data_IF_850460578158
#
_entry.id   IF_850460578158
#
_cell.length_a   1.000
_cell.length_b   1.000
_cell.length_c   1.000
_cell.angle_alpha   90.00
_cell.angle_beta   90.00
_cell.angle_gamma   90.00
#
_symmetry.space_group_name_H-M   'P 1'
#
loop_
_entity.id
_entity.type
_entity.pdbx_description
1 polymer ?
#
# COMPACT_ATOMS: atom_id res chain seq x y z
N UNK A 1 7.86 -31.35 -4.94
CA UNK A 1 7.05 -29.86 -4.63
C UNK A 1 7.99 -28.78 -4.32
N UNK A 2 7.74 -27.61 -4.79
CA UNK A 2 8.63 -26.49 -4.49
C UNK A 2 8.55 -26.10 -3.02
N UNK A 3 9.66 -25.80 -2.61
CA UNK A 3 9.90 -25.32 -1.10
C UNK A 3 9.84 -24.07 -1.14
N UNK A 4 9.36 -23.75 0.46
CA UNK A 4 9.11 -21.94 0.52
C UNK A 4 9.98 -21.71 1.50
N UNK A 5 10.64 -20.72 1.48
CA UNK A 5 11.71 -20.16 2.38
C UNK A 5 11.17 -19.02 2.98
N UNK A 6 11.08 -18.90 4.46
CA UNK A 6 10.60 -17.24 4.59
C UNK A 6 11.84 -16.55 5.16
N UNK A 7 12.11 -15.51 4.43
CA UNK A 7 13.44 -14.19 4.80
C UNK A 7 12.76 -13.14 5.67
N UNK A 8 11.62 -13.33 5.67
CA UNK A 8 10.76 -12.61 6.82
C UNK A 8 9.34 -12.34 6.87
N UNK A 9 8.14 -11.82 7.75
CA UNK A 9 6.87 -11.81 7.81
C UNK A 9 6.64 -13.19 8.27
N UNK A 10 7.30 -14.05 8.86
CA UNK A 10 6.68 -15.34 9.10
C UNK A 10 6.34 -15.72 10.75
N UNK A 11 7.09 -14.74 11.41
CA UNK A 11 7.42 -14.75 12.83
C UNK A 11 6.78 -13.48 13.31
N UNK A 12 6.40 -12.72 12.74
CA UNK A 12 5.90 -10.95 12.35
C UNK A 12 5.20 -10.29 11.79
N UNK A 13 4.86 -9.23 11.81
CA UNK A 13 3.74 -8.75 10.42
C UNK A 13 4.60 -7.87 10.16
N UNK A 14 5.61 -7.52 9.56
CA UNK A 14 6.40 -6.80 8.94
C UNK A 14 7.74 -7.48 8.38
N UNK A 15 8.40 -6.62 7.12
CA UNK A 15 9.36 -7.44 6.38
C UNK A 15 9.17 -8.79 5.39
N UNK A 16 7.96 -8.62 5.13
CA UNK A 16 7.51 -9.88 4.10
C UNK A 16 8.59 -9.81 2.86
N UNK A 17 9.09 -10.97 3.12
CA UNK A 17 10.04 -11.63 2.15
C UNK A 17 10.09 -12.98 1.83
N UNK A 18 9.59 -13.82 0.90
CA UNK A 18 9.43 -15.43 0.67
C UNK A 18 9.91 -15.50 -0.53
N UNK A 19 10.71 -16.90 -0.36
CA UNK A 19 11.57 -17.12 -1.78
C UNK A 19 10.92 -18.61 -1.98
N UNK A 20 10.51 -18.79 -3.16
CA UNK A 20 9.34 -20.14 -3.64
C UNK A 20 11.00 -20.55 -4.25
N UNK A 21 11.46 -21.76 -3.96
CA UNK A 21 12.59 -22.70 -4.32
C UNK A 21 11.97 -23.58 -5.77
N UNK A 22 11.70 -23.53 -6.47
CA UNK A 22 11.31 -24.41 -7.68
C UNK A 22 12.50 -25.33 -8.35
N UNK A 23 13.90 -25.03 -7.88
CA UNK A 23 14.58 -25.97 -8.67
C UNK A 23 16.26 -25.57 -7.74
N UNK A 24 17.30 -26.14 -8.07
CA UNK A 24 18.48 -25.92 -7.80
C UNK A 24 19.28 -24.54 -8.47
N UNK A 25 18.49 -24.20 -9.48
CA UNK A 25 19.01 -23.10 -10.18
C UNK A 25 17.45 -22.17 -10.94
N UNK A 26 16.79 -22.09 -9.88
CA UNK A 26 15.31 -21.09 -10.21
C UNK A 26 14.54 -21.02 -9.02
N UNK A 27 14.64 -19.90 -8.36
CA UNK A 27 14.01 -19.52 -7.58
C UNK A 27 13.32 -18.08 -7.63
N UNK A 28 11.66 -18.25 -6.97
CA UNK A 28 11.40 -16.47 -7.07
C UNK A 28 11.10 -15.97 -5.52
N UNK A 29 10.97 -15.04 -5.90
CA UNK A 29 11.33 -13.81 -4.34
C UNK A 29 9.42 -13.18 -4.41
N UNK A 30 8.99 -13.30 -3.53
CA UNK A 30 7.40 -12.53 -3.26
C UNK A 30 7.63 -11.65 -2.05
N UNK A 31 8.39 -10.49 -2.90
CA UNK A 31 7.96 -8.91 -2.13
C UNK A 31 9.11 -9.11 -1.27
N UNK A 32 9.93 -8.08 -0.49
CA UNK A 32 11.27 -7.68 -0.03
C UNK A 32 11.01 -6.35 0.65
N UNK A 33 10.19 -6.92 2.11
CA UNK A 33 9.56 -6.03 2.98
C UNK A 33 10.94 -5.35 4.24
N UNK A 34 10.44 -4.28 5.04
CA UNK A 34 11.07 -3.61 5.43
C UNK A 34 11.36 -4.14 7.14
N UNK A 35 11.54 -4.68 8.12
CA UNK A 35 10.87 -4.46 9.41
C UNK A 35 11.10 -3.23 10.04
N UNK A 36 9.73 -3.38 10.70
CA UNK A 36 9.09 -1.76 11.58
C UNK A 36 8.86 -2.51 13.23
N UNK A 37 8.32 -1.52 13.67
CA UNK A 37 7.69 -1.29 15.28
C UNK A 37 8.65 -2.70 15.48
N UNK A 38 7.92 -3.18 16.74
CA UNK A 38 7.99 -4.56 17.39
C UNK A 38 9.39 -5.46 16.60
N UNK A 39 9.18 -5.67 15.10
CA UNK A 39 9.81 -6.61 14.18
C UNK A 39 11.21 -6.00 13.88
N UNK A 40 11.44 -4.93 14.42
CA UNK A 40 12.97 -4.24 14.09
C UNK A 40 14.04 -4.80 14.78
N UNK A 41 14.80 -4.67 14.87
CA UNK A 41 15.86 -4.68 15.59
C UNK A 41 16.09 -3.84 17.04
N UNK A 42 16.05 -3.68 18.26
CA UNK A 42 16.60 -2.51 18.75
C UNK A 42 17.62 -1.92 18.75
N UNK A 43 18.79 -2.53 18.35
CA UNK A 43 20.48 -1.53 18.42
C UNK A 43 20.40 -1.40 16.64
N UNK A 44 21.10 -0.34 16.26
CA UNK A 44 21.20 0.17 15.06
C UNK A 44 22.10 -1.01 14.48
N UNK A 45 23.02 -1.60 14.62
CA UNK A 45 23.68 -2.44 14.25
C UNK A 45 22.96 -3.59 13.37
N UNK A 46 22.19 -4.40 14.61
CA UNK A 46 21.00 -5.07 14.36
C UNK A 46 20.22 -4.74 12.93
N UNK A 47 19.47 -3.64 13.45
CA UNK A 47 18.36 -3.08 12.35
C UNK A 47 19.56 -2.80 10.69
N UNK A 48 20.74 -2.41 10.56
CA UNK A 48 21.58 -2.85 9.16
C UNK A 48 21.63 -4.20 9.06
N UNK A 49 21.94 -4.77 10.16
CA UNK A 49 22.11 -6.40 9.24
C UNK A 49 20.42 -7.32 8.83
N UNK A 50 19.62 -6.60 9.47
CA UNK A 50 18.17 -6.53 8.97
C UNK A 50 17.81 -6.33 7.61
N UNK A 51 18.51 -4.88 7.15
CA UNK A 51 18.50 -4.31 5.80
C UNK A 51 19.13 -5.35 4.79
N UNK A 52 19.88 -6.14 5.09
CA UNK A 52 20.93 -6.67 3.83
C UNK A 52 20.09 -7.71 3.54
N UNK A 53 20.05 -8.58 1.97
CA UNK A 53 19.95 -9.51 1.88
C UNK A 53 21.12 -9.80 1.69
N UNK A 54 21.49 -10.89 2.83
CA UNK A 54 22.30 -11.75 3.28
C UNK A 54 21.92 -13.42 2.31
N UNK A 55 20.86 -13.99 1.57
CA UNK A 55 20.97 -15.15 1.29
C UNK A 55 21.05 -14.67 -0.60
N UNK A 56 21.21 -16.24 -1.07
CA UNK A 56 21.68 -16.32 -2.27
C UNK A 56 20.88 -16.21 -3.03
N UNK A 57 21.13 -14.86 -3.80
CA UNK A 57 19.91 -14.33 -5.17
C UNK A 57 20.75 -14.86 -6.55
N UNK A 58 21.48 -15.66 -6.83
CA UNK A 58 22.01 -16.62 -8.01
C UNK A 58 20.61 -17.17 -8.56
N UNK A 59 19.66 -17.59 -7.48
CA UNK A 59 18.76 -18.48 -7.97
C UNK A 59 17.68 -17.59 -9.00
N UNK A 60 17.38 -15.98 -8.22
CA UNK A 60 16.24 -15.59 -8.28
C UNK A 60 16.27 -15.07 -9.75
N UNK A 61 14.88 -15.59 -10.33
CA UNK A 61 14.49 -15.40 -12.00
C UNK A 61 13.70 -14.16 -11.51
N UNK A 62 12.74 -13.83 -10.65
CA UNK A 62 12.41 -12.60 -10.94
C UNK A 62 12.09 -12.31 -9.05
N UNK A 63 11.39 -11.02 -9.21
CA UNK A 63 10.81 -10.48 -7.12
C UNK A 63 9.07 -10.06 -8.19
N UNK A 64 8.84 -10.58 -7.48
CA UNK A 64 7.44 -10.48 -7.94
C UNK A 64 6.64 -9.70 -5.94
N UNK A 65 6.31 -8.39 -6.57
CA UNK A 65 5.33 -7.40 -6.14
C UNK A 65 3.98 -7.79 -5.33
N UNK A 66 3.48 -8.14 -3.93
CA UNK A 66 2.13 -7.94 -3.85
C UNK A 66 1.61 -6.88 -3.88
N UNK A 67 2.08 -5.52 -2.84
CA UNK A 67 1.58 -4.57 -2.69
C UNK A 67 2.80 -3.65 -2.54
N UNK A 68 2.57 -2.10 -2.35
CA UNK A 68 4.11 -1.76 -2.27
C UNK A 68 4.26 -0.70 -0.83
N UNK A 69 3.25 -0.91 0.26
CA UNK A 69 3.67 -0.81 1.11
C UNK A 69 5.38 -1.36 2.07
N UNK A 70 5.77 -0.63 2.31
CA UNK A 70 7.24 -0.53 2.66
C UNK A 70 7.62 -1.73 3.48
N UNK A 71 6.65 -2.32 4.47
CA UNK A 71 6.84 -3.89 5.01
C UNK A 71 7.39 -4.52 3.73
N UNK A 72 6.61 -4.55 2.43
CA UNK A 72 6.70 -5.10 1.55
C UNK A 72 7.78 -5.12 0.04
N UNK A 73 8.15 -3.85 0.07
CA UNK A 73 9.25 -3.32 -0.80
C UNK A 73 10.44 -2.57 -0.32
N UNK A 74 10.55 -2.37 1.08
CA UNK A 74 11.34 -1.55 1.59
C UNK A 74 12.96 -2.17 1.52
N UNK A 75 12.88 -3.02 1.42
CA UNK A 75 14.38 -3.64 1.31
C UNK A 75 14.89 -4.15 -0.71
N UNK A 76 14.04 -3.13 -1.05
CA UNK A 76 14.21 -3.66 -2.10
C UNK A 76 15.57 -2.72 -3.16
N UNK A 77 15.92 -1.44 -2.47
CA UNK A 77 17.50 -0.93 -2.46
C UNK A 77 18.48 -1.68 -2.53
N UNK A 78 18.34 -2.79 -1.06
CA UNK A 78 19.71 -3.48 -0.54
C UNK A 78 19.67 -4.29 -1.59
N UNK A 79 18.46 -5.07 -2.30
CA UNK A 79 18.45 -6.53 -2.95
C UNK A 79 18.71 -5.89 -4.53
N UNK A 80 18.32 -4.69 -4.86
CA UNK A 80 18.90 -4.11 -6.17
C UNK A 80 20.95 -3.79 -6.33
N UNK A 81 21.20 -3.57 -5.12
CA UNK A 81 22.14 -3.05 -4.71
C UNK A 81 23.49 -4.54 -4.10
N UNK A 82 22.52 -5.29 -3.59
CA UNK A 82 23.32 -7.19 -3.55
C UNK A 82 23.34 -7.34 -5.18
N UNK A 83 22.98 -7.17 -6.05
CA UNK A 83 23.29 -7.55 -7.10
C UNK A 83 21.83 -7.62 -8.15
N UNK A 84 20.98 -8.18 -7.51
CA UNK A 84 19.48 -8.43 -8.55
C UNK A 84 19.69 -7.72 -9.78
N UNK A 85 19.18 -8.60 -11.00
CA UNK A 85 18.96 -7.74 -12.07
C UNK A 85 17.63 -8.20 -12.97
N UNK A 86 17.17 -9.14 -12.20
CA UNK A 86 15.59 -10.05 -12.81
C UNK A 86 14.34 -8.83 -12.67
N UNK A 87 13.55 -8.93 -13.60
CA UNK A 87 12.38 -8.62 -13.07
C UNK A 87 11.35 -8.63 -12.46
N UNK A 88 10.79 -7.17 -12.03
CA UNK A 88 10.47 -6.74 -10.84
C UNK A 88 8.77 -6.72 -11.68
N UNK A 89 7.80 -7.94 -11.15
CA UNK A 89 6.70 -7.49 -11.35
C UNK A 89 5.51 -7.50 -10.52
N UNK A 90 4.79 -6.67 -10.95
CA UNK A 90 4.03 -6.12 -10.23
C UNK A 90 2.50 -5.93 -10.97
N UNK A 91 1.71 -5.43 -9.99
CA UNK A 91 -0.02 -4.68 -10.92
C UNK A 91 0.66 -3.46 -11.42
N UNK A 92 -0.24 -3.38 -12.35
CA UNK A 92 -0.08 -2.07 -13.07
C UNK A 92 -0.52 -0.80 -11.77
N UNK A 93 -1.51 -1.02 -11.03
CA UNK A 93 -0.97 0.66 -10.15
C UNK A 93 0.29 0.41 -9.88
N UNK A 94 0.10 -0.72 -9.17
CA UNK A 94 1.54 -1.16 -8.08
C UNK A 94 2.66 -0.19 -8.89
N UNK A 95 3.21 -0.54 -10.39
CA UNK A 95 4.17 -0.24 -11.06
C UNK A 95 4.09 1.13 -11.04
N UNK A 96 2.75 2.36 -10.73
CA UNK A 96 3.01 3.66 -10.95
C UNK A 96 3.30 3.89 -9.32
N UNK A 97 2.92 2.99 -8.39
CA UNK A 97 3.41 3.85 -7.33
C UNK A 97 4.17 3.74 -6.66
N UNK A 98 5.13 2.04 -6.49
CA UNK A 98 6.60 1.61 -6.34
C UNK A 98 7.42 2.98 -6.66
N UNK A 99 7.75 3.42 -7.75
CA UNK A 99 8.84 4.85 -7.41
C UNK A 99 8.46 5.55 -6.43
N UNK A 100 7.40 6.42 -6.29
CA UNK A 100 7.30 6.82 -5.27
C UNK A 100 7.81 6.45 -3.97
N UNK A 101 6.94 5.17 -3.59
CA UNK A 101 7.36 5.02 -2.13
C UNK A 101 8.94 4.43 -1.74
N UNK A 102 9.64 3.90 -2.97
CA UNK A 102 10.89 3.43 -3.32
C UNK A 102 12.26 4.50 -2.75
N UNK A 103 11.26 6.17 -3.59
CA UNK A 103 11.93 7.51 -3.77
C UNK A 103 11.68 7.88 -2.08
N UNK A 104 11.38 7.80 -1.62
CA UNK A 104 10.60 8.19 0.09
C UNK A 104 11.77 7.50 0.66
N UNK A 105 11.37 6.01 0.71
CA UNK A 105 12.24 5.31 1.42
C UNK A 105 13.74 5.75 1.69
N UNK A 106 14.60 5.67 0.22
CA UNK A 106 15.51 6.23 -0.23
C UNK A 106 16.20 7.31 0.82
N UNK A 107 15.54 8.57 0.71
CA UNK A 107 15.52 9.69 1.12
C UNK A 107 15.78 9.74 2.71
N UNK A 108 14.78 9.07 3.00
CA UNK A 108 14.73 8.84 4.74
C UNK A 108 16.02 7.55 5.10
N UNK A 109 15.66 6.83 4.67
CA UNK A 109 16.82 5.54 5.36
C UNK A 109 18.46 5.12 4.49
N UNK A 110 18.21 5.93 3.25
CA UNK A 110 19.49 5.68 2.52
C UNK A 110 20.48 6.76 2.20
N UNK A 111 19.79 7.68 1.22
CA UNK A 111 20.38 9.13 0.96
C UNK A 111 19.98 9.86 0.61
N UNK A 112 20.48 11.07 0.76
CA UNK A 112 19.92 12.52 0.20
C UNK A 112 20.49 12.69 -1.27
N UNK A 113 21.13 12.36 -1.41
CA UNK A 113 21.79 12.78 -3.29
C UNK A 113 21.00 12.41 -3.99
N UNK A 114 20.39 13.40 -4.83
CA UNK A 114 19.61 13.26 -5.92
C UNK A 114 19.72 12.82 -7.13
N UNK A 115 21.13 13.01 -7.27
CA UNK A 115 21.66 11.86 -8.06
C UNK A 115 21.98 10.19 -8.20
N UNK A 116 22.09 9.84 -6.90
CA UNK A 116 22.16 8.45 -6.49
C UNK A 116 20.67 8.28 -6.62
N UNK A 117 19.39 8.89 -5.61
CA UNK A 117 18.44 8.64 -5.96
C UNK A 117 17.74 8.68 -7.35
N UNK A 118 18.51 9.37 -8.56
CA UNK A 118 17.52 9.20 -9.84
C UNK A 118 18.32 8.26 -10.12
N UNK A 119 19.59 7.89 -10.39
CA UNK A 119 20.60 6.38 -11.30
C UNK A 119 19.35 5.03 -10.71
N UNK A 120 19.00 4.99 -9.00
CA UNK A 120 18.53 4.00 -8.63
C UNK A 120 16.60 4.01 -9.21
N UNK A 121 16.35 5.27 -9.31
CA UNK A 121 15.08 4.98 -9.87
C UNK A 121 14.98 5.02 -11.58
N UNK A 122 15.78 5.47 -12.00
CA UNK A 122 16.25 4.47 -13.56
C UNK A 122 16.57 3.06 -13.55
N UNK A 123 17.05 2.65 -12.85
CA UNK A 123 17.29 1.15 -12.46
C UNK A 123 16.54 0.37 -12.23
N UNK A 124 15.18 0.86 -11.08
CA UNK A 124 14.05 0.20 -10.81
C UNK A 124 13.12 0.12 -11.93
N UNK A 125 13.30 1.11 -12.74
CA UNK A 125 12.40 1.34 -13.42
C UNK A 125 12.30 0.72 -14.43
N UNK A 126 13.68 0.59 -15.26
CA UNK A 126 14.20 -0.61 -16.39
C UNK A 126 14.19 -1.89 -15.99
N UNK A 127 13.58 -2.64 -14.75
CA UNK A 127 13.72 -3.64 -14.17
C UNK A 127 11.81 -4.01 -14.16
N UNK A 128 10.89 -3.28 -14.07
CA UNK A 128 9.67 -2.75 -13.71
C UNK A 128 8.74 -4.11 -15.01
N UNK A 129 8.22 -4.91 -14.52
CA UNK A 129 7.33 -5.93 -15.43
C UNK A 129 5.86 -5.50 -14.96
N UNK A 130 5.16 -4.69 -15.58
CA UNK A 130 3.46 -4.53 -14.80
C UNK A 130 2.80 -5.52 -15.21
N UNK A 131 1.36 -6.10 -15.13
CA UNK A 131 1.19 -7.03 -15.41
C UNK A 131 -0.69 -6.53 -15.22
N UNK A 132 -1.59 -6.69 -15.94
CA UNK A 132 -3.16 -6.37 -15.84
C UNK A 132 -3.20 -7.42 -14.81
N UNK A 133 -4.36 -7.14 -13.78
CA UNK A 133 -5.15 -8.61 -13.18
C UNK A 133 -5.64 -9.61 -14.00
N UNK A 134 -5.45 -10.77 -13.47
CA UNK A 134 -6.20 -12.43 -14.34
C UNK A 134 -5.62 -12.46 -15.31
N UNK A 135 -4.67 -12.06 -15.52
CA UNK A 135 -3.93 -13.00 -16.68
C UNK A 135 -2.28 -13.50 -16.51
N UNK A 136 -2.12 -14.68 -17.09
CA UNK A 136 -1.07 -15.55 -16.64
C UNK A 136 -0.16 -14.85 -17.59
N UNK A 137 1.20 -14.66 -16.72
CA UNK A 137 2.63 -14.35 -17.27
C UNK A 137 3.30 -15.39 -17.31
N UNK A 138 4.26 -15.59 -18.67
CA UNK A 138 5.77 -16.38 -18.11
C UNK A 138 6.85 -16.00 -17.38
N UNK A 139 7.25 -16.93 -16.35
CA UNK A 139 8.12 -16.03 -16.13
C UNK A 139 9.76 -17.05 -15.94
N UNK A 140 9.34 -18.41 -16.47
CA UNK A 140 10.38 -19.27 -16.18
C UNK A 140 9.69 -20.09 -18.06
N UNK A 141 10.24 -20.50 -19.27
CA UNK A 141 10.12 -21.22 -19.87
C UNK A 141 11.12 -21.70 -20.37
N UNK A 142 11.81 -23.09 -20.16
CA UNK A 142 12.61 -23.84 -20.64
C UNK A 142 12.03 -25.23 -21.13
N UNK A 143 12.55 -25.43 -22.51
CA UNK A 143 12.30 -26.51 -23.24
C UNK A 143 12.81 -27.92 -22.95
N UNK A 144 12.12 -29.11 -23.10
CA UNK A 144 13.03 -30.49 -22.66
C UNK A 144 13.23 -30.51 -23.54
N UNK A 145 14.48 -30.89 -23.40
CA UNK A 145 15.63 -31.67 -24.22
C UNK A 145 15.67 -32.81 -24.43
N UNK A 146 14.96 -33.52 -24.35
CA UNK A 146 14.23 -34.73 -24.83
C UNK A 146 13.07 -35.34 -24.89
N UNK A 147 12.57 -35.65 -26.08
CA UNK A 147 10.82 -35.90 -26.42
C UNK A 147 9.89 -36.33 -24.85
N UNK A 148 11.27 -37.21 -24.23
CA UNK A 148 10.33 -37.58 -23.24
C UNK A 148 10.38 -36.50 -21.73
N UNK A 149 11.02 -35.79 -21.89
CA UNK A 149 10.73 -34.29 -20.39
C UNK A 149 9.30 -33.39 -21.33
N UNK A 150 9.17 -32.95 -19.74
CA UNK A 150 8.29 -32.25 -19.94
C UNK A 150 8.97 -30.94 -19.33
N UNK A 151 9.14 -30.08 -20.72
CA UNK A 151 10.30 -28.63 -20.66
C UNK A 151 9.89 -28.02 -18.99
N UNK A 152 10.62 -27.18 -18.21
CA UNK A 152 10.10 -26.65 -17.03
C UNK A 152 9.16 -24.84 -17.30
N UNK A 153 7.99 -24.90 -16.88
CA UNK A 153 7.60 -23.64 -17.41
C UNK A 153 6.76 -23.34 -15.96
N UNK A 154 7.22 -22.01 -15.31
CA UNK A 154 6.58 -21.52 -14.33
C UNK A 154 5.68 -20.20 -14.79
N UNK A 155 4.60 -19.78 -14.81
CA UNK A 155 4.06 -18.49 -14.91
C UNK A 155 3.07 -18.20 -13.59
N UNK A 156 3.02 -16.60 -13.35
CA UNK A 156 2.24 -16.36 -12.52
C UNK A 156 0.92 -14.97 -12.67
N UNK A 157 0.40 -15.18 -11.52
CA UNK A 157 -0.99 -14.31 -12.56
C UNK A 157 -1.36 -13.50 -11.10
N UNK A 158 -1.00 -11.94 -11.31
CA UNK A 158 -1.46 -11.13 -10.32
C UNK A 158 -3.74 -11.17 -9.91
N UNK A 159 -3.71 -11.73 -9.25
CA UNK A 159 -5.13 -11.26 -8.44
C UNK A 159 -6.18 -10.09 -7.34
N UNK A 160 -6.57 -9.50 -7.27
CA UNK A 160 -6.73 -7.94 -6.90
C UNK A 160 -6.72 -8.56 -5.23
N UNK A 161 -6.00 -8.02 -4.16
CA UNK A 161 -6.20 -8.45 -2.85
C UNK A 161 -6.64 -7.04 -2.34
N UNK A 162 -7.15 -5.82 -3.05
CA UNK A 162 -8.38 -5.04 -2.10
C UNK A 162 -8.21 -4.30 -1.09
N UNK A 163 -6.61 -4.34 -0.34
CA UNK A 163 -5.83 -3.97 0.81
C UNK A 163 -5.25 -2.39 0.27
N UNK A 164 -4.81 -2.09 -0.81
CA UNK A 164 -4.38 -0.57 -1.62
C UNK A 164 -4.58 -0.76 -3.17
N UNK A 165 -4.75 0.06 -3.59
CA UNK A 165 -4.84 0.69 -4.94
C UNK A 165 -3.44 0.27 -5.62
N UNK A 166 -3.72 -1.36 -5.90
CA UNK A 166 -2.64 -2.14 -6.65
C UNK A 166 -2.19 -3.47 -5.97
N UNK A 167 -2.47 -3.68 -4.79
CA UNK A 167 -2.57 -4.75 -4.41
C UNK A 167 -3.15 -6.29 -4.96
N UNK A 168 -2.36 -7.06 -4.70
CA UNK A 168 -2.53 -8.05 -5.40
C UNK A 168 -2.19 -9.62 -4.49
N UNK A 169 -2.82 -10.64 -4.58
CA UNK A 169 -2.42 -12.01 -4.45
C UNK A 169 -1.66 -12.70 -5.54
N UNK A 170 -1.19 -13.44 -5.50
CA UNK A 170 -0.20 -14.24 -6.36
C UNK A 170 -0.42 -15.24 -6.77
N UNK A 171 -1.04 -16.32 -7.80
CA UNK A 171 -1.51 -17.14 -8.02
C UNK A 171 0.09 -17.70 -9.40
N UNK A 172 0.64 -18.85 -8.71
CA UNK A 172 2.14 -19.50 -9.19
C UNK A 172 1.30 -20.70 -9.78
N UNK A 173 1.74 -20.74 -10.98
CA UNK A 173 2.03 -22.16 -11.34
C UNK A 173 3.03 -22.35 -12.35
N UNK A 174 3.61 -23.52 -11.41
CA UNK A 174 4.72 -24.67 -11.79
C UNK A 174 4.66 -25.89 -12.34
N UNK A 175 5.03 -26.33 -13.23
CA UNK A 175 5.20 -27.25 -14.06
C UNK A 175 6.89 -27.93 -14.61
N UNK A 176 7.07 -29.02 -14.07
CA UNK A 176 8.47 -29.54 -14.28
C UNK A 176 8.25 -31.06 -14.74
N UNK A 177 9.13 -31.55 -15.14
CA UNK A 177 9.34 -33.20 -15.05
C UNK A 177 8.66 -34.18 -14.31
N UNK A 178 8.53 -33.73 -12.85
CA UNK A 178 8.41 -34.11 -12.09
C UNK A 178 6.89 -33.93 -11.41
N UNK A 179 6.49 -32.90 -10.73
CA UNK A 179 5.21 -32.39 -10.60
C UNK A 179 4.45 -31.18 -11.52
N UNK A 180 3.07 -31.01 -11.05
CA UNK A 180 2.23 -29.53 -11.43
C UNK A 180 2.08 -29.32 -10.03
N UNK A 181 2.32 -27.86 -9.87
CA UNK A 181 2.10 -26.96 -8.74
C UNK A 181 1.13 -25.69 -9.00
N UNK A 182 0.42 -25.43 -7.59
CA UNK A 182 -0.18 -23.88 -8.08
C UNK A 182 -0.04 -23.82 -6.30
N UNK A 183 0.77 -22.59 -6.36
CA UNK A 183 1.30 -21.74 -4.75
C UNK A 183 0.52 -20.64 -5.05
N UNK A 184 -0.23 -20.06 -3.76
CA UNK A 184 -0.35 -18.85 -3.81
C UNK A 184 -0.26 -18.22 -2.75
N UNK A 185 0.39 -16.83 -2.73
CA UNK A 185 0.75 -15.85 -1.66
C UNK A 185 -0.13 -14.83 -1.60
N UNK A 186 -0.83 -14.55 -0.45
CA UNK A 186 -1.93 -13.80 -0.31
C UNK A 186 -1.95 -12.23 -0.52
N UNK A 187 -0.46 -11.82 0.29
CA UNK A 187 0.37 -10.98 0.26
C UNK A 187 -0.66 -10.07 1.56
N UNK A 188 -1.21 -8.93 2.16
CA UNK A 188 -2.12 -8.24 2.27
C UNK A 188 -3.33 -8.39 1.96
N UNK A 189 -4.72 -8.91 2.54
CA UNK A 189 -5.93 -8.79 2.12
C UNK A 189 -6.64 -7.84 2.54
N UNK A 190 -7.58 -7.21 1.72
CA UNK A 190 -8.64 -6.14 2.04
C UNK A 190 -9.51 -6.68 2.76
N UNK A 191 -10.35 -6.16 3.26
CA UNK A 191 -11.58 -6.29 4.01
C UNK A 191 -12.53 -6.10 3.23
N UNK A 192 -14.19 -7.21 3.30
CA UNK A 192 -14.92 -6.31 2.44
C UNK A 192 -15.32 -4.84 2.92
N UNK A 193 -16.54 -4.45 1.94
CA UNK A 193 -16.64 -2.93 1.81
C UNK A 193 -15.75 -1.98 2.04
N UNK A 194 -14.09 -2.10 1.97
CA UNK A 194 -13.52 -0.95 1.76
C UNK A 194 -13.98 0.07 0.66
N UNK A 195 -13.23 1.47 0.88
CA UNK A 195 -13.82 2.63 -0.20
C UNK A 195 -12.49 2.04 -1.18
N UNK A 196 -13.22 2.78 -2.35
CA UNK A 196 -12.43 2.62 -3.67
C UNK A 196 -12.25 1.29 -4.32
N UNK A 197 -11.74 0.41 -3.52
CA UNK A 197 -11.36 -0.78 -3.57
C UNK A 197 -12.26 -2.16 -3.79
N UNK A 198 -12.39 -2.83 -5.01
CA UNK A 198 -13.12 -4.37 -4.65
C UNK A 198 -12.92 -5.01 -4.28
N UNK A 199 -13.36 -5.53 -3.04
CA UNK A 199 -12.87 -7.19 -2.53
C UNK A 199 -12.55 -8.27 -3.07
N UNK A 200 -11.17 -9.09 -2.16
CA UNK A 200 -10.71 -9.74 -3.03
C UNK A 200 -11.59 -10.77 -3.27
N UNK A 201 -11.18 -11.72 -3.85
CA UNK A 201 -12.14 -12.87 -4.46
C UNK A 201 -11.54 -13.86 -4.08
N UNK A 202 -11.94 -14.99 -3.52
CA UNK A 202 -11.29 -16.73 -3.31
C UNK A 202 -10.66 -17.00 -4.70
N UNK A 203 -8.98 -17.56 -4.81
CA UNK A 203 -8.56 -18.38 -5.20
C UNK A 203 -9.44 -19.61 -5.34
N UNK A 204 -9.45 -20.38 -6.83
CA UNK A 204 -10.58 -21.07 -7.10
C UNK A 204 -9.88 -22.29 -6.39
N UNK A 205 -8.05 -22.61 -6.20
CA UNK A 205 -7.72 -23.58 -5.02
C UNK A 205 -6.06 -23.86 -5.85
N UNK A 206 -5.43 -24.65 -4.52
CA UNK A 206 -3.67 -24.28 -4.44
C UNK A 206 -3.72 -25.47 -3.96
N UNK A 207 -2.16 -25.75 -3.89
CA UNK A 207 -1.25 -26.85 -3.46
C UNK A 207 -0.65 -26.78 -2.42
N UNK A 208 -0.29 -25.16 -2.31
CA UNK A 208 0.37 -24.46 -1.19
C UNK A 208 -0.27 -23.06 -1.08
N UNK A 209 -0.94 -22.78 0.03
CA UNK A 209 -0.81 -21.03 0.76
C UNK A 209 -0.29 -20.62 1.73
N UNK A 210 0.32 -19.33 1.18
CA UNK A 210 0.93 -17.73 2.33
C UNK A 210 -0.02 -17.30 2.98
N UNK A 211 -0.71 -17.63 3.61
CA UNK A 211 -1.68 -16.48 4.04
C UNK A 211 -1.35 -15.86 4.76
N UNK A 212 -1.46 -13.95 4.99
CA UNK A 212 -1.65 -13.44 5.98
C UNK A 212 -2.28 -13.70 7.43
N UNK A 213 -1.70 -13.35 8.42
CA UNK A 213 -3.18 -13.27 9.66
C UNK A 213 -2.36 -11.98 10.88
N UNK A 214 -2.65 -10.95 10.37
CA UNK A 214 -2.26 -10.02 11.20
C UNK A 214 -3.41 -9.67 11.87
N UNK A 215 -4.39 -10.31 11.60
CA UNK A 215 -5.89 -9.89 12.52
C UNK A 215 -5.94 -10.84 12.82
N UNK A 216 -5.65 -12.27 12.46
CA UNK A 216 -6.41 -13.42 12.38
C UNK A 216 -7.07 -14.26 13.38
N UNK A 217 -6.77 -13.63 15.07
CA UNK A 217 -7.14 -13.82 16.27
C UNK A 217 -8.43 -12.85 16.64
N UNK A 218 -8.49 -12.05 15.62
CA UNK A 218 -9.89 -10.69 15.89
C UNK A 218 -11.09 -10.38 14.85
N UNK A 219 -11.84 -10.72 15.71
CA UNK A 219 -13.16 -10.11 14.80
C UNK A 219 -13.45 -8.38 14.63
N UNK A 220 -13.14 -8.23 13.23
CA UNK A 220 -13.42 -6.66 13.27
C UNK A 220 -15.09 -6.03 13.35
N UNK A 221 -15.44 -4.66 13.99
CA UNK A 221 -16.66 -4.11 14.00
C UNK A 221 -17.36 -4.29 12.90
N UNK A 222 -18.68 -4.26 12.35
CA UNK A 222 -19.41 -4.16 11.43
C UNK A 222 -18.76 -2.91 10.61
N UNK A 223 -18.28 -2.85 9.30
CA UNK A 223 -17.39 -2.06 7.84
C UNK A 223 -18.33 -1.22 7.48
N UNK A 224 -19.49 -1.73 7.83
CA UNK A 224 -21.11 -0.70 7.06
C UNK A 224 -21.20 0.49 7.65
N UNK A 225 -21.11 0.38 9.01
CA UNK A 225 -21.15 1.46 9.61
C UNK A 225 -19.92 2.60 9.84
N UNK A 226 -19.14 2.14 9.21
CA UNK A 226 -17.47 2.80 9.50
C UNK A 226 -18.26 4.98 8.77
N UNK A 227 -18.58 5.18 8.37
CA UNK A 227 -18.99 6.00 7.72
C UNK A 227 -19.76 6.76 8.70
N UNK A 228 -20.94 6.50 8.92
CA UNK A 228 -21.76 6.68 10.51
C UNK A 228 -20.95 6.90 11.41
N UNK A 229 -19.69 5.71 11.73
CA UNK A 229 -19.24 6.29 12.84
C UNK A 229 -17.89 7.52 12.73
N UNK A 230 -17.58 7.87 11.54
CA UNK A 230 -16.67 8.29 11.45
C UNK A 230 -17.70 10.30 11.72
N UNK A 231 -18.50 10.24 10.70
CA UNK A 231 -18.98 11.32 10.77
C UNK A 231 -19.65 11.61 12.30
N UNK A 232 -19.87 10.76 13.12
CA UNK A 232 -20.62 10.77 14.87
C UNK A 232 -19.11 11.41 15.71
N UNK A 233 -17.98 10.68 15.42
CA UNK A 233 -16.82 11.15 15.84
C UNK A 233 -16.18 12.53 15.57
N UNK A 234 -16.65 13.39 14.40
CA UNK A 234 -16.60 14.29 13.87
C UNK A 234 -17.30 15.70 14.38
N UNK A 235 -18.77 15.06 14.28
CA UNK A 235 -20.03 15.91 14.81
C UNK A 235 -19.22 16.76 16.56
N UNK A 236 -19.09 15.05 17.07
CA UNK A 236 -18.83 15.20 18.10
C UNK A 236 -17.76 16.61 18.94
N UNK A 237 -16.64 16.03 18.00
CA UNK A 237 -15.57 17.04 17.96
C UNK A 237 -16.22 18.48 17.67
N UNK A 238 -16.48 18.70 16.61
CA UNK A 238 -17.01 20.00 16.04
C UNK A 238 -17.72 20.94 17.16
N UNK A 239 -18.36 19.91 17.86
CA UNK A 239 -19.79 20.40 19.13
C UNK A 239 -18.84 21.18 19.84
N UNK A 240 -18.08 20.53 20.43
CA UNK A 240 -16.73 21.33 21.23
C UNK A 240 -16.36 22.42 20.79
N UNK A 241 -16.22 22.56 19.53
CA UNK A 241 -14.82 23.47 18.74
C UNK A 241 -13.96 23.05 18.29
N UNK A 242 -13.61 21.63 18.84
CA UNK A 242 -12.33 20.65 18.61
C UNK A 242 -11.84 20.52 17.03
N UNK A 243 -10.81 20.71 17.02
CA UNK A 243 -9.97 19.84 15.55
C UNK A 243 -9.87 18.07 16.06
N UNK A 244 -10.12 17.67 14.77
CA UNK A 244 -10.21 16.09 14.79
C UNK A 244 -8.88 15.78 14.29
N UNK A 245 -7.67 15.10 14.79
CA UNK A 245 -6.99 14.77 13.97
C UNK A 245 -6.61 13.41 14.05
N UNK A 246 -6.54 12.88 12.65
CA UNK A 246 -6.50 11.56 12.42
C UNK A 246 -4.91 11.08 11.75
N UNK A 247 -4.57 10.03 12.60
CA UNK A 247 -3.16 9.38 12.01
C UNK A 247 -3.10 8.41 11.06
N UNK A 248 -2.07 8.73 9.51
CA UNK A 248 -3.13 7.74 8.60
C UNK A 248 -1.44 7.72 8.01
N UNK A 249 -1.26 6.14 7.29
CA UNK A 249 -0.62 6.14 6.40
C UNK A 249 -0.59 6.80 5.40
N UNK A 250 0.16 7.16 4.46
CA UNK A 250 0.07 7.91 3.24
C UNK A 250 -0.42 7.95 2.22
N UNK A 251 -0.13 6.43 1.90
CA UNK A 251 -0.96 5.23 1.07
C UNK A 251 -2.18 4.53 1.75
N UNK A 252 -3.14 3.96 1.17
CA UNK A 252 -4.08 3.36 1.53
C UNK A 252 -5.29 3.85 2.32
N UNK A 253 -4.94 4.52 3.58
CA UNK A 253 -5.96 5.20 4.63
C UNK A 253 -6.00 6.37 4.36
N UNK A 254 -5.47 6.77 3.72
CA UNK A 254 -5.70 8.57 3.75
C UNK A 254 -6.53 8.90 2.22
N UNK A 255 -6.07 8.15 1.45
CA UNK A 255 -7.63 7.88 0.33
C UNK A 255 -9.10 7.29 0.76
N UNK A 256 -9.09 6.19 1.30
CA UNK A 256 -10.39 5.98 2.06
C UNK A 256 -10.59 6.90 3.27
N UNK A 257 -10.10 7.89 4.26
CA UNK A 257 -10.32 9.19 4.55
C UNK A 257 -11.06 9.77 3.55
N UNK A 258 -10.31 10.42 2.72
CA UNK A 258 -10.57 11.46 1.46
C UNK A 258 -12.25 11.00 0.85
N UNK A 259 -12.58 9.45 0.49
CA UNK A 259 -13.40 8.86 0.14
C UNK A 259 -14.64 9.23 0.80
N UNK A 260 -14.83 8.67 2.23
CA UNK A 260 -15.55 8.73 3.41
C UNK A 260 -16.19 10.03 3.49
N UNK A 261 -15.00 11.10 3.76
CA UNK A 261 -15.36 12.58 4.44
C UNK A 261 -15.98 13.34 3.16
N UNK A 262 -15.82 13.22 1.80
CA UNK A 262 -16.46 14.05 0.76
C UNK A 262 -18.24 12.93 0.50
N UNK A 263 -18.02 11.95 0.88
CA UNK A 263 -19.30 11.19 1.22
C UNK A 263 -20.16 11.47 2.14
N UNK A 264 -19.78 12.25 3.28
CA UNK A 264 -20.10 12.97 4.40
C UNK A 264 -20.60 14.29 4.19
N UNK A 265 -19.91 15.05 3.89
CA UNK A 265 -19.92 16.65 3.30
C UNK A 265 -20.96 16.68 3.01
N UNK A 266 -21.41 16.18 1.58
CA UNK A 266 -22.91 16.74 0.70
C UNK A 266 -24.08 16.22 1.69
N UNK A 267 -23.77 15.24 1.64
CA UNK A 267 -25.17 14.75 2.62
C UNK A 267 -25.99 15.82 4.01
N UNK A 268 -25.03 16.64 4.23
CA UNK A 268 -25.31 17.44 4.99
C UNK A 268 -25.58 18.40 4.52
N UNK A 269 -26.53 18.93 3.37
CA UNK A 269 -27.37 19.65 2.81
C UNK A 269 -28.08 20.43 3.48
N UNK A 270 -28.47 21.63 3.45
CA UNK A 270 -29.35 22.42 4.13
C UNK A 270 -30.53 22.27 3.79
N UNK A 271 -31.37 21.46 4.88
CA UNK A 271 -32.91 21.30 4.79
C UNK A 271 -33.29 22.78 4.33
N UNK A 272 -33.98 22.70 3.05
CA UNK A 272 -34.49 24.18 2.89
C UNK A 272 -35.56 24.33 3.43
N UNK A 273 -35.52 24.94 4.73
CA UNK A 273 -36.20 25.42 5.62
C UNK A 273 -35.62 27.37 6.40
N UNK A 274 -35.58 28.18 5.73
CA UNK A 274 -34.92 29.28 6.42
C UNK A 274 -34.35 29.19 7.47
N UNK A 275 -34.31 28.98 8.68
CA UNK A 275 -33.82 29.00 10.08
C UNK A 275 -33.01 28.21 10.25
N UNK A 276 -32.19 27.12 9.61
CA UNK A 276 -31.18 26.54 10.04
C UNK A 276 -29.91 27.43 9.60
N UNK A 277 -29.03 27.35 10.74
CA UNK A 277 -28.07 27.54 10.64
C UNK A 277 -27.14 26.65 9.79
N UNK A 278 -26.19 27.35 8.83
CA UNK A 278 -25.47 26.73 7.86
C UNK A 278 -24.63 25.26 8.50
N UNK A 279 -24.48 24.38 7.68
CA UNK A 279 -24.30 23.05 8.48
C UNK A 279 -22.79 23.78 8.25
N UNK A 280 -22.19 22.99 9.84
CA UNK A 280 -20.72 23.55 10.54
C UNK A 280 -19.92 21.97 9.18
N UNK A 281 -20.27 21.59 8.58
CA UNK A 281 -19.79 20.56 7.79
C UNK A 281 -19.45 21.13 6.25
N UNK A 282 -20.39 22.59 5.79
CA UNK A 282 -19.85 23.14 4.78
C UNK A 282 -18.11 24.25 5.15
N UNK A 283 -18.20 24.52 6.30
CA UNK A 283 -17.10 25.51 6.69
C UNK A 283 -15.81 24.31 6.88
N UNK A 284 -16.25 23.22 7.32
CA UNK A 284 -15.20 22.63 7.90
C UNK A 284 -14.02 21.80 6.50
N UNK A 285 -12.69 23.07 7.01
CA UNK A 285 -11.70 22.20 6.32
C UNK A 285 -10.94 20.57 6.80
N UNK A 286 -11.00 20.45 5.13
CA UNK A 286 -9.75 18.37 5.83
C UNK A 286 -8.71 19.15 4.66
N UNK A 287 -7.49 19.22 5.83
CA UNK A 287 -6.26 19.06 5.89
C UNK A 287 -5.18 17.89 5.69
N UNK A 288 -4.80 17.73 4.40
CA UNK A 288 -4.01 16.38 3.93
C UNK A 288 -2.76 16.88 4.62
N UNK A 289 -1.88 16.52 5.80
CA UNK A 289 -0.39 17.03 5.92
C UNK A 289 0.52 16.18 5.92
N UNK A 290 0.79 16.16 4.60
CA UNK A 290 1.64 14.85 4.15
C UNK A 290 2.07 14.65 2.48
N UNK A 291 2.88 15.86 2.09
CA UNK A 291 3.64 15.75 0.77
C UNK A 291 3.45 14.44 -0.24
N UNK A 292 3.91 12.97 0.21
CA UNK A 292 3.76 12.07 0.03
C UNK A 292 2.19 11.30 -0.61
N UNK A 293 1.35 11.41 0.74
CA UNK A 293 -0.20 11.30 0.32
C UNK A 293 -1.13 11.84 -0.43
N UNK A 294 -0.39 13.70 -0.54
CA UNK A 294 -0.66 14.31 -1.90
C UNK A 294 -0.15 13.56 -3.37
N UNK A 295 1.19 13.25 -3.42
CA UNK A 295 1.21 12.31 -4.69
C UNK A 295 0.29 11.08 -4.43
N UNK A 296 0.71 10.53 -4.04
CA UNK A 296 -0.01 9.32 -3.85
C UNK A 296 -1.91 9.70 -4.40
N UNK A 297 -2.15 10.54 -3.46
CA UNK A 297 -3.53 10.65 -3.85
C UNK A 297 -3.70 11.08 -5.31
N UNK A 298 -2.90 11.46 -5.92
CA UNK A 298 -2.75 12.15 -7.91
C UNK A 298 -2.70 10.91 -8.00
N UNK A 299 -1.95 10.00 -8.19
CA UNK A 299 -1.90 8.53 -8.54
C UNK A 299 -3.06 7.79 -8.67
N UNK A 300 -3.87 8.14 -7.72
CA UNK A 300 -4.86 7.27 -7.40
C UNK A 300 -5.82 8.01 -8.44
N UNK A 301 -5.82 9.37 -8.41
CA UNK A 301 -6.84 9.82 -9.44
C UNK A 301 -6.63 9.74 -10.64
N UNK A 302 -5.37 9.68 -11.35
CA UNK A 302 -4.81 8.90 -12.47
C UNK A 302 -5.75 7.37 -12.99
N UNK A 303 -5.62 6.45 -11.90
CA UNK A 303 -6.08 5.10 -11.68
C UNK A 303 -7.17 4.99 -11.18
N UNK A 304 -8.42 6.04 -11.99
CA UNK A 304 -9.79 5.54 -11.84
C UNK A 304 -10.66 4.21 -12.17
N UNK A 305 -9.46 3.57 -13.18
CA UNK A 305 -10.46 2.69 -14.04
C UNK A 305 -10.20 1.42 -12.93
N UNK A 306 -9.42 1.50 -11.67
CA UNK A 306 -9.32 0.24 -10.60
C UNK A 306 -10.22 0.49 -9.73
N UNK A 307 -10.65 1.36 -9.22
CA UNK A 307 -11.48 2.04 -8.50
C UNK A 307 -12.63 0.74 -8.52
N UNK A 308 -13.53 0.45 -7.74
CA UNK A 308 -14.80 -0.55 -7.78
C UNK A 308 -16.05 0.59 -8.13
N UNK A 309 -16.95 -0.76 -8.13
CA UNK A 309 -18.48 -0.17 -8.66
C UNK A 309 -18.97 1.01 -8.12
N UNK A 310 -18.95 1.11 -6.47
CA UNK A 310 -19.46 2.03 -6.04
C UNK A 310 -18.61 3.71 -6.70
N UNK A 311 -17.41 3.80 -6.58
CA UNK A 311 -16.56 4.81 -6.25
C UNK A 311 -16.66 5.08 -7.71
N UNK A 312 -16.96 4.05 -8.53
CA UNK A 312 -17.32 4.71 -10.04
C UNK A 312 -18.55 5.35 -10.41
N UNK A 313 -19.76 4.40 -9.49
CA UNK A 313 -21.04 5.02 -9.89
C UNK A 313 -21.10 6.74 -9.14
N UNK A 314 -19.93 7.00 -8.06
CA UNK A 314 -19.84 8.50 -7.74
C UNK A 314 -19.32 9.02 -8.97
N UNK A 315 -18.26 8.61 -9.54
CA UNK A 315 -17.55 9.56 -10.66
C UNK A 315 -18.75 9.76 -11.38
N UNK A 316 -19.61 8.67 -11.95
CA UNK A 316 -20.29 9.06 -13.34
C UNK A 316 -21.82 10.08 -12.34
N UNK A 317 -21.58 10.54 -11.13
CA UNK A 317 -22.92 11.65 -10.63
C UNK A 317 -21.74 12.86 -10.79
N UNK A 318 -20.62 12.86 -11.17
CA UNK A 318 -19.99 14.02 -11.29
C UNK A 318 -19.32 14.51 -9.83
N UNK A 319 -19.18 13.28 -8.83
CA UNK A 319 -18.76 13.72 -7.58
C UNK A 319 -17.45 13.62 -8.21
N UNK A 320 -16.09 13.91 -6.98
CA UNK A 320 -14.96 13.82 -6.83
C UNK A 320 -14.39 13.37 -5.78
N UNK A 321 -14.58 11.96 -5.10
CA UNK A 321 -14.32 11.35 -3.94
C UNK A 321 -12.32 12.32 -3.37
N UNK A 322 -11.74 11.96 -4.34
CA UNK A 322 -10.06 12.45 -3.85
C UNK A 322 -10.41 13.49 -4.16
N UNK A 323 -10.45 15.03 -4.81
CA UNK A 323 -10.53 16.13 -4.71
C UNK A 323 -11.98 16.96 -4.69
N UNK A 324 -12.12 18.12 -4.20
CA UNK A 324 -13.55 18.31 -3.55
C UNK A 324 -13.38 19.55 -2.72
N UNK A 325 -13.75 20.53 -2.42
CA UNK A 325 -13.88 22.25 -2.65
C UNK A 325 -12.69 21.93 -0.97
N UNK A 326 -13.11 21.86 -0.03
CA UNK A 326 -13.14 21.57 1.21
C UNK A 326 -11.56 20.85 1.57
N UNK A 327 -10.72 20.61 0.51
CA UNK A 327 -9.96 19.53 0.60
C UNK A 327 -8.69 20.70 0.82
N UNK A 328 -7.60 20.63 1.74
CA UNK A 328 -6.39 21.16 1.72
C UNK A 328 -4.96 20.20 2.11
N UNK A 329 -4.20 20.26 0.94
CA UNK A 329 -2.96 19.78 1.86
C UNK A 329 -1.43 21.00 1.21
N UNK A 330 -0.89 20.11 2.55
CA UNK A 330 0.30 20.74 2.98
C UNK A 330 1.45 20.31 2.64
N UNK A 331 2.25 21.24 1.45
CA UNK A 331 3.15 20.47 0.45
C UNK A 331 4.63 20.41 1.12
N UNK A 332 4.60 21.61 1.79
CA UNK A 332 6.46 21.99 2.49
C UNK A 332 6.31 21.31 3.97
N UNK A 333 7.33 21.95 4.87
CA UNK A 333 7.82 21.72 5.91
C UNK A 333 7.26 23.47 6.71
N UNK A 334 7.57 24.35 5.85
CA UNK A 334 7.10 25.62 6.34
C UNK A 334 5.64 25.53 6.26
N UNK A 335 4.61 25.57 5.26
CA UNK A 335 3.15 25.55 5.71
C UNK A 335 2.92 24.37 6.50
N UNK A 336 3.53 23.25 7.30
CA UNK A 336 3.04 22.48 7.90
C UNK A 336 2.89 23.17 8.91
N UNK A 337 4.60 24.08 9.64
CA UNK A 337 4.82 24.89 11.00
C UNK A 337 3.57 25.74 10.74
N UNK A 338 3.33 26.48 9.66
CA UNK A 338 2.06 28.04 9.90
C UNK A 338 0.94 27.05 10.13
N UNK A 339 0.53 26.00 9.35
CA UNK A 339 -0.72 25.31 9.50
C UNK A 339 -0.84 24.59 11.13
N UNK A 340 0.03 24.42 11.90
CA UNK A 340 -0.05 24.09 13.24
C UNK A 340 -0.31 25.41 13.83
N UNK A 341 0.62 26.11 13.98
CA UNK A 341 0.73 27.14 14.87
C UNK A 341 -0.56 27.94 14.21
N UNK A 342 -1.44 28.16 13.13
CA UNK A 342 -2.84 28.30 12.80
C UNK A 342 -3.88 27.73 13.65
N UNK A 343 -3.68 26.54 13.57
CA UNK A 343 -4.54 25.99 14.59
C UNK A 343 -4.79 25.93 16.16
N UNK A 344 -3.37 25.85 16.13
CA UNK A 344 -3.39 26.03 17.81
C UNK A 344 -3.60 27.39 18.72
N UNK A 345 -3.29 28.23 17.41
CA UNK A 345 -4.16 29.87 18.02
C UNK A 345 -5.58 30.28 17.80
N UNK A 346 -5.86 29.52 16.59
CA UNK A 346 -7.46 29.66 16.48
C UNK A 346 -7.87 29.09 16.78
N UNK A 347 -8.00 28.00 17.54
CA UNK A 347 -8.92 26.41 17.78
C UNK A 347 -9.97 26.52 16.85
N UNK A 348 -9.74 26.52 15.68
CA UNK A 348 -10.84 26.93 14.65
C UNK A 348 -10.89 25.37 14.39
N UNK A 349 -12.17 25.06 14.03
CA UNK A 349 -12.62 23.31 13.67
C UNK A 349 -11.83 23.02 12.49
N UNK A 350 -11.32 21.66 11.97
CA UNK A 350 -10.86 21.06 11.47
C UNK A 350 -10.76 20.00 11.20
N UNK A 351 -10.42 19.04 10.35
CA UNK A 351 -10.21 17.22 10.21
C UNK A 351 -8.74 17.57 9.83
N UNK A 352 -7.73 17.26 10.81
CA UNK A 352 -6.22 16.92 9.99
C UNK A 352 -6.08 15.29 9.73
N UNK A 353 -5.83 14.94 8.75
CA UNK A 353 -4.57 14.09 8.66
C UNK A 353 -3.76 14.04 8.06
N UNK A 354 -2.88 13.68 9.30
CA UNK A 354 -0.93 13.35 8.92
C UNK A 354 -0.34 12.08 9.34
N UNK A 355 0.77 11.96 8.42
CA UNK A 355 1.89 11.06 8.70
C UNK A 355 2.15 11.08 10.11
N UNK A 356 2.44 10.16 10.63
CA UNK A 356 2.21 8.73 10.86
C UNK A 356 1.51 8.21 11.24
N UNK A 357 0.99 7.09 10.33
CA UNK A 357 -0.27 6.59 11.36
C UNK A 357 -0.21 5.74 12.35
N UNK A 358 1.11 5.31 12.62
CA UNK A 358 1.31 5.00 14.01
C UNK A 358 1.51 5.88 15.32
N UNK A 359 1.44 6.93 14.89
CA UNK A 359 2.16 8.11 15.90
C UNK A 359 3.59 7.73 16.33
N UNK A 360 4.55 7.24 15.66
CA UNK A 360 5.49 7.37 16.50
C UNK A 360 6.66 7.96 15.87
N UNK A 361 5.98 8.99 15.01
CA UNK A 361 6.84 10.22 14.44
C UNK A 361 6.37 10.69 13.36
N UNK A 362 6.89 11.64 12.38
CA UNK A 362 5.95 12.76 11.64
C UNK A 362 5.35 13.75 12.00
N UNK A 363 4.69 14.32 10.81
CA UNK A 363 3.77 15.37 10.90
C UNK A 363 3.07 15.71 12.43
N UNK A 364 1.94 14.54 12.29
CA UNK A 364 0.79 14.35 13.25
C UNK A 364 1.70 14.09 14.79
N UNK A 365 2.51 14.22 14.98
CA UNK A 365 3.48 14.66 16.42
C UNK A 365 3.19 15.97 16.86
N UNK A 366 3.33 17.19 16.01
CA UNK A 366 3.42 18.23 16.11
C UNK A 366 2.15 18.94 16.01
N UNK A 367 0.97 18.36 16.14
CA UNK A 367 -0.23 18.66 15.80
C UNK A 367 -0.74 18.35 17.62
N UNK A 368 -0.02 17.02 17.76
CA UNK A 368 -0.56 16.17 18.70
C UNK A 368 0.06 17.35 20.07
N UNK A 369 1.06 18.23 20.16
CA UNK A 369 2.14 18.85 21.13
C UNK A 369 1.20 20.37 21.28
N UNK A 370 0.71 20.90 20.15
CA UNK A 370 0.33 22.08 19.89
C UNK A 370 -1.07 22.17 20.46
#
# INVERSE_FOLDING_TARGET
MADIIHRGGAQGVTGSCHQLVLSKNHSLLIDCGLFQGEDAAQDESAQFEQLKVTFDISTLKALIITHVHIDHVGRLPYLLAAGFKGPIICSIPSARLLPLVIEDALKIGFTRNAQLIQRFQAQLQSQIVSLPYGQWHTVINENAQTPEEKGTTTRVKLKRAGHILGSSYVEIAHQDNASKERIVFSGDLGAPYAPLLPAPKSPYGCDQLVLESTYGNRRHPDRRQRRASLKQAIEQALHNGGTVMIPAFSIGRTQELLYELEGIIPAAKPSQKPQQKPSQWKALEIIVDSPLAARFTQVYRELKPYWDAEAQRQLGRGRHPLSFENLYTVDSHEEHLQTVDYLAKTARPAVVIAASGMCAGGRIMNYLKA
#
